data_IF_814604643245
#
_entry.id   IF_814604643245
#
_cell.length_a   1.000
_cell.length_b   1.000
_cell.length_c   1.000
_cell.angle_alpha   90.00
_cell.angle_beta   90.00
_cell.angle_gamma   90.00
#
_symmetry.space_group_name_H-M   'P 1'
#
loop_
_entity.id
_entity.type
_entity.pdbx_description
1 polymer ?
#
# COMPACT_ATOMS: atom_id res chain seq x y z
N UNK A 1 13.12 -37.59 40.27
CA UNK A 1 13.73 -38.64 41.14
C UNK A 1 15.13 -38.19 40.62
N UNK A 2 15.38 -38.98 41.85
CA UNK A 2 17.66 -38.53 41.34
C UNK A 2 17.95 -40.12 40.45
N UNK A 3 18.61 -39.84 39.90
CA UNK A 3 19.59 -41.03 39.26
C UNK A 3 20.03 -41.97 39.69
N UNK A 4 19.29 -43.18 39.75
CA UNK A 4 19.83 -44.37 40.16
C UNK A 4 21.43 -44.61 40.15
N UNK A 5 22.01 -45.11 41.28
CA UNK A 5 23.16 -45.87 40.82
C UNK A 5 23.83 -47.07 41.04
N UNK A 6 24.32 -47.62 39.92
CA UNK A 6 24.32 -49.30 40.45
C UNK A 6 26.28 -48.88 40.75
N UNK A 7 26.31 -49.84 42.33
CA UNK A 7 27.22 -50.10 43.04
C UNK A 7 28.50 -51.03 42.01
N UNK A 8 29.71 -50.91 41.45
CA UNK A 8 30.47 -51.82 41.35
C UNK A 8 30.45 -53.15 42.07
N UNK A 9 30.79 -54.31 41.07
CA UNK A 9 30.89 -55.57 41.90
C UNK A 9 31.89 -55.13 42.71
N UNK A 10 32.37 -56.47 43.61
CA UNK A 10 33.53 -56.69 44.43
C UNK A 10 34.06 -57.63 43.75
N UNK A 11 35.57 -57.65 44.10
CA UNK A 11 36.55 -58.70 43.22
C UNK A 11 35.93 -59.91 42.90
N UNK A 12 35.72 -60.39 41.88
CA UNK A 12 35.25 -62.19 41.54
C UNK A 12 36.23 -63.10 41.98
N UNK A 13 35.65 -64.15 42.63
CA UNK A 13 36.79 -65.09 42.87
C UNK A 13 37.49 -65.74 41.68
N UNK A 14 38.34 -65.49 41.34
CA UNK A 14 39.35 -66.59 40.87
C UNK A 14 39.93 -68.09 40.98
N UNK A 15 39.95 -68.80 40.34
CA UNK A 15 40.53 -70.43 41.03
C UNK A 15 42.14 -70.45 41.21
N UNK A 16 42.60 -69.23 40.80
CA UNK A 16 43.98 -69.34 40.32
C UNK A 16 44.55 -68.66 41.57
N UNK A 17 43.84 -67.56 42.44
CA UNK A 17 44.06 -67.06 43.30
C UNK A 17 44.39 -68.14 45.34
N UNK A 18 43.89 -69.39 44.50
CA UNK A 18 44.26 -70.79 45.82
C UNK A 18 42.67 -70.44 46.71
N UNK A 19 42.72 -71.43 47.30
CA UNK A 19 41.55 -71.66 47.98
C UNK A 19 41.40 -70.33 49.53
N UNK A 20 42.76 -69.65 49.91
CA UNK A 20 41.84 -69.04 51.07
C UNK A 20 41.53 -67.41 50.27
N UNK A 21 41.86 -66.96 49.16
CA UNK A 21 41.64 -65.78 48.74
C UNK A 21 40.35 -66.07 47.80
N UNK A 22 39.85 -67.40 47.15
CA UNK A 22 38.92 -67.53 46.60
C UNK A 22 37.59 -67.71 47.26
N UNK A 23 37.78 -67.93 48.95
CA UNK A 23 36.75 -68.14 50.00
C UNK A 23 36.26 -66.47 50.16
N UNK A 24 37.78 -65.76 50.42
CA UNK A 24 37.78 -63.99 50.67
C UNK A 24 36.85 -63.18 49.37
N UNK A 25 36.70 -64.05 48.68
CA UNK A 25 36.24 -62.95 47.66
C UNK A 25 34.99 -63.54 46.86
N UNK A 26 34.93 -64.66 46.85
CA UNK A 26 33.27 -65.51 47.06
C UNK A 26 32.16 -64.64 47.77
N UNK A 27 32.24 -64.73 49.25
CA UNK A 27 31.13 -63.93 49.88
C UNK A 27 31.00 -62.62 49.68
N UNK A 28 31.87 -61.79 49.03
CA UNK A 28 31.13 -60.72 49.19
C UNK A 28 30.76 -60.60 47.73
N UNK A 29 31.55 -60.93 46.70
CA UNK A 29 30.63 -61.03 45.30
C UNK A 29 29.34 -61.44 45.83
N UNK A 30 29.23 -62.74 45.91
CA UNK A 30 27.60 -63.70 46.16
C UNK A 30 26.87 -62.24 46.66
N UNK A 31 27.11 -61.82 47.86
CA UNK A 31 26.54 -60.90 48.62
C UNK A 31 26.13 -59.56 47.84
N UNK A 32 26.93 -59.10 46.78
CA UNK A 32 27.00 -58.08 45.97
C UNK A 32 25.48 -58.26 45.01
N UNK A 33 25.43 -59.34 44.63
CA UNK A 33 24.62 -59.59 43.45
C UNK A 33 23.01 -59.43 43.55
N UNK A 34 22.35 -59.88 45.05
CA UNK A 34 20.90 -59.44 44.71
C UNK A 34 20.33 -57.99 45.03
N UNK A 35 21.78 -57.08 45.51
CA UNK A 35 21.24 -55.47 45.60
C UNK A 35 21.78 -54.76 44.00
N UNK A 36 22.73 -55.54 43.45
CA UNK A 36 22.39 -55.43 42.21
C UNK A 36 21.22 -55.30 41.21
N UNK A 37 20.79 -56.28 41.27
CA UNK A 37 19.91 -56.38 40.71
C UNK A 37 18.36 -55.31 41.02
N UNK A 38 18.27 -55.12 41.95
CA UNK A 38 17.15 -54.17 42.57
C UNK A 38 17.82 -52.32 42.04
N UNK A 39 19.06 -52.34 42.07
CA UNK A 39 19.65 -51.17 41.32
C UNK A 39 19.28 -51.34 40.15
N UNK A 40 19.70 -52.00 38.76
CA UNK A 40 19.99 -52.56 37.53
C UNK A 40 18.26 -51.86 37.08
N UNK A 41 16.88 -52.14 37.75
CA UNK A 41 15.43 -52.60 38.22
C UNK A 41 14.96 -51.20 38.23
N UNK A 42 15.45 -50.28 39.20
CA UNK A 42 15.37 -49.08 39.48
C UNK A 42 16.21 -48.36 38.26
N UNK A 43 17.00 -48.49 37.72
CA UNK A 43 17.87 -48.11 36.78
C UNK A 43 16.87 -48.28 35.42
N UNK A 44 16.39 -49.22 34.80
CA UNK A 44 15.61 -49.21 33.95
C UNK A 44 14.28 -48.76 34.13
N UNK A 45 13.83 -48.67 35.59
CA UNK A 45 12.45 -48.01 35.85
C UNK A 45 12.63 -46.45 35.45
N UNK A 46 14.09 -45.58 36.14
CA UNK A 46 14.21 -44.00 35.43
C UNK A 46 14.13 -44.27 34.51
N UNK A 47 14.92 -44.97 33.44
CA UNK A 47 15.12 -44.86 31.78
C UNK A 47 13.65 -44.93 31.15
N UNK A 48 12.83 -45.48 31.45
CA UNK A 48 11.44 -45.93 30.98
C UNK A 48 10.97 -44.20 30.96
N UNK A 49 10.60 -43.79 32.67
CA UNK A 49 10.26 -42.56 32.82
C UNK A 49 10.72 -41.25 32.00
N UNK A 50 12.11 -41.63 32.02
CA UNK A 50 12.84 -40.25 30.77
C UNK A 50 12.93 -40.45 29.32
N UNK A 51 12.08 -41.70 28.99
CA UNK A 51 11.67 -41.57 27.42
C UNK A 51 10.25 -41.58 27.25
N UNK A 52 9.34 -41.72 28.22
CA UNK A 52 7.95 -41.52 28.67
C UNK A 52 7.79 -39.70 28.30
N UNK A 53 9.32 -39.20 29.40
CA UNK A 53 9.26 -37.39 29.69
C UNK A 53 9.96 -36.89 27.77
N UNK A 54 10.74 -37.39 27.29
CA UNK A 54 11.03 -36.88 25.85
C UNK A 54 9.87 -36.58 25.11
N UNK A 55 9.05 -37.84 24.67
CA UNK A 55 7.86 -38.19 24.15
C UNK A 55 6.88 -37.11 24.10
N UNK A 56 6.65 -36.89 25.48
CA UNK A 56 5.70 -35.47 26.11
C UNK A 56 6.63 -34.33 25.77
N UNK A 57 7.64 -34.09 25.90
CA UNK A 57 8.32 -33.20 25.42
C UNK A 57 7.91 -32.60 23.03
N UNK A 58 8.32 -34.13 22.92
CA UNK A 58 8.35 -33.96 21.00
C UNK A 58 6.73 -33.79 20.75
N UNK A 59 5.90 -34.66 21.44
CA UNK A 59 4.51 -34.17 21.15
C UNK A 59 3.99 -32.67 21.30
N UNK A 60 4.46 -31.63 22.48
CA UNK A 60 4.49 -30.38 22.90
C UNK A 60 4.51 -29.98 21.80
N UNK A 61 6.56 -29.84 21.65
CA UNK A 61 6.54 -28.92 20.44
C UNK A 61 5.97 -29.17 19.00
N UNK A 62 5.64 -30.06 18.91
CA UNK A 62 4.90 -30.71 17.72
C UNK A 62 3.62 -29.73 17.48
N UNK A 63 3.19 -29.55 18.54
CA UNK A 63 1.35 -29.13 18.90
C UNK A 63 1.78 -27.44 18.79
N UNK A 64 3.23 -26.58 19.93
CA UNK A 64 3.49 -25.54 19.20
C UNK A 64 3.90 -25.09 18.00
N UNK A 65 4.66 -25.60 17.17
CA UNK A 65 4.54 -25.57 15.98
C UNK A 65 3.04 -25.50 15.22
N UNK A 66 2.53 -26.38 15.05
CA UNK A 66 1.05 -26.09 14.47
C UNK A 66 0.96 -25.10 14.99
N UNK A 67 0.12 -24.49 16.15
CA UNK A 67 -0.05 -23.40 16.52
C UNK A 67 0.38 -22.23 15.99
N UNK A 68 1.99 -22.31 16.29
CA UNK A 68 2.79 -21.08 15.94
C UNK A 68 2.30 -20.39 14.41
N UNK A 69 2.21 -21.66 13.59
CA UNK A 69 1.39 -22.18 11.94
C UNK A 69 0.53 -21.39 11.88
N UNK A 70 -0.31 -22.01 12.50
CA UNK A 70 -1.54 -20.89 12.05
C UNK A 70 -1.94 -19.73 12.83
N UNK A 71 -1.35 -19.49 13.49
CA UNK A 71 -1.48 -17.62 13.76
C UNK A 71 -0.97 -16.88 12.61
N UNK A 72 0.47 -17.30 12.13
CA UNK A 72 1.28 -16.60 11.02
C UNK A 72 0.29 -16.80 9.65
N UNK A 73 -0.62 -18.15 9.53
CA UNK A 73 -1.39 -18.17 8.67
C UNK A 73 -2.50 -16.68 8.84
N UNK A 74 -3.38 -17.09 10.09
CA UNK A 74 -3.85 -15.57 10.44
C UNK A 74 -3.64 -14.21 9.74
N UNK A 75 -2.68 -14.32 10.66
CA UNK A 75 -1.86 -12.78 10.67
C UNK A 75 -2.03 -12.07 9.08
N UNK A 76 -2.04 -13.42 8.44
CA UNK A 76 -1.13 -12.94 6.81
C UNK A 76 -2.98 -13.05 6.06
N UNK A 77 -3.70 -13.77 6.49
CA UNK A 77 -5.19 -13.57 5.97
C UNK A 77 -5.55 -12.43 6.02
N UNK A 78 -5.59 -11.57 7.75
CA UNK A 78 -5.84 -10.46 7.82
C UNK A 78 -5.10 -9.35 7.19
N UNK A 79 -3.71 -9.52 7.56
CA UNK A 79 -3.42 -8.24 6.77
C UNK A 79 -3.95 -8.29 5.10
N UNK A 80 -4.24 -9.00 4.58
CA UNK A 80 -4.35 -9.55 3.09
C UNK A 80 -6.07 -8.94 2.97
N UNK A 81 -7.00 -9.20 3.89
CA UNK A 81 -8.45 -8.74 3.98
C UNK A 81 -8.14 -6.80 4.30
N UNK A 82 -7.57 -6.40 5.23
CA UNK A 82 -7.40 -5.18 5.63
C UNK A 82 -6.65 -4.57 4.40
N UNK A 83 -5.75 -4.61 3.66
CA UNK A 83 -4.80 -4.18 2.50
C UNK A 83 -5.96 -4.09 1.21
N UNK A 84 -7.34 -5.22 1.21
CA UNK A 84 -8.31 -5.60 0.35
C UNK A 84 -9.28 -4.04 0.59
N UNK A 85 -10.00 -4.15 2.02
CA UNK A 85 -10.86 -3.50 2.30
C UNK A 85 -10.24 -1.69 1.94
N UNK A 86 -9.04 -1.40 2.60
CA UNK A 86 -8.33 -0.48 2.04
C UNK A 86 -8.14 0.28 0.91
N UNK A 87 -8.71 -0.61 -0.40
CA UNK A 87 -8.52 -0.47 -1.77
C UNK A 87 -6.87 -1.04 -1.90
N UNK A 88 -5.86 -1.21 -1.49
CA UNK A 88 -4.58 -1.05 -1.88
C UNK A 88 -4.19 -1.73 -2.72
N UNK A 89 -3.52 -1.50 -4.00
CA UNK A 89 -3.07 -2.55 -5.09
C UNK A 89 -1.89 -3.13 -4.57
N UNK A 90 -1.51 -4.43 -5.26
CA UNK A 90 -0.19 -5.35 -4.79
C UNK A 90 0.61 -4.58 -4.98
N UNK A 91 1.84 -4.66 -4.07
CA UNK A 91 3.46 -3.94 -4.19
C UNK A 91 4.08 -4.85 -5.32
N UNK A 92 3.75 -6.29 -5.78
CA UNK A 92 4.63 -6.73 -6.29
C UNK A 92 4.24 -6.14 -7.56
N UNK A 93 5.73 -6.35 -8.54
CA UNK A 93 6.05 -5.67 -9.39
C UNK A 93 5.71 -4.09 -9.92
N UNK A 94 5.80 -3.49 -8.53
CA UNK A 94 5.42 -1.48 -8.40
C UNK A 94 6.72 -0.89 -7.87
N UNK A 95 7.57 -2.06 -7.66
CA UNK A 95 8.89 -1.21 -7.30
C UNK A 95 9.21 0.50 -7.77
N UNK A 96 9.20 1.25 -6.82
CA UNK A 96 10.41 2.69 -7.51
C UNK A 96 8.40 3.69 -8.32
N UNK A 97 7.56 2.86 -8.01
CA UNK A 97 5.91 3.87 -8.64
C UNK A 97 5.24 4.66 -7.30
N UNK A 98 5.47 5.81 -7.93
CA UNK A 98 4.42 6.41 -6.78
C UNK A 98 3.05 5.86 -6.86
N UNK A 99 2.16 5.91 -5.85
CA UNK A 99 0.81 5.71 -5.52
C UNK A 99 0.31 7.12 -5.45
N UNK A 100 -1.28 6.97 -6.22
CA UNK A 100 -2.33 8.24 -6.45
C UNK A 100 -3.49 7.44 -6.41
N UNK A 101 -4.24 8.63 -5.85
CA UNK A 101 -5.62 8.70 -5.94
C UNK A 101 -6.40 8.12 -7.15
N UNK A 102 -6.70 7.57 -7.65
CA UNK A 102 -7.55 7.22 -9.07
C UNK A 102 -8.60 8.75 -9.58
N UNK A 103 -8.25 8.90 -10.62
CA UNK A 103 -9.34 10.22 -11.21
C UNK A 103 -10.57 9.57 -10.79
N UNK A 104 -11.49 8.82 -10.52
CA UNK A 104 -13.13 8.98 -10.02
C UNK A 104 -12.49 8.42 -8.19
N UNK A 105 -11.87 9.26 -7.58
CA UNK A 105 -11.43 9.29 -6.02
C UNK A 105 -11.92 7.97 -5.40
N UNK A 106 -12.35 6.92 -6.21
CA UNK A 106 -13.02 5.13 -5.02
C UNK A 106 -11.99 4.73 -4.98
N UNK A 107 -10.67 4.85 -5.32
CA UNK A 107 -9.50 4.30 -4.45
C UNK A 107 -8.07 4.57 -5.24
N UNK A 108 -6.83 3.84 -4.79
CA UNK A 108 -5.37 4.21 -5.49
C UNK A 108 -5.00 3.35 -6.32
N UNK A 109 -4.24 3.78 -6.70
CA UNK A 109 -3.42 2.71 -7.71
C UNK A 109 -1.57 3.32 -7.91
N UNK A 110 -0.97 2.44 -8.72
CA UNK A 110 0.48 3.06 -8.97
C UNK A 110 0.40 3.46 -10.20
N UNK A 111 1.07 4.31 -10.37
CA UNK A 111 1.31 5.27 -11.50
C UNK A 111 2.20 4.64 -12.33
N UNK A 112 1.93 4.39 -13.71
CA UNK A 112 2.91 4.27 -15.14
C UNK A 112 3.88 4.98 -14.76
N UNK A 113 3.38 6.20 -14.84
CA UNK A 113 4.00 7.53 -15.28
C UNK A 113 4.27 8.24 -14.04
N UNK A 114 5.15 9.39 -13.71
CA UNK A 114 5.38 10.13 -12.84
C UNK A 114 4.39 11.08 -13.46
N UNK A 115 4.44 11.46 -14.59
CA UNK A 115 3.78 12.45 -15.38
C UNK A 115 1.95 12.50 -14.82
N UNK A 116 1.52 11.39 -14.62
CA UNK A 116 0.36 11.27 -14.96
C UNK A 116 -0.94 11.83 -14.02
N UNK A 117 -0.15 12.37 -12.83
CA UNK A 117 -0.73 13.31 -11.23
C UNK A 117 -0.92 14.82 -12.10
N UNK A 118 -1.82 15.05 -13.19
CA UNK A 118 -2.43 16.84 -13.61
C UNK A 118 -2.97 16.57 -12.71
N UNK A 119 -2.87 18.07 -12.55
CA UNK A 119 -4.29 19.18 -11.22
C UNK A 119 -4.84 19.62 -12.26
N UNK A 120 -5.06 19.68 -13.52
CA UNK A 120 -5.95 19.90 -14.63
C UNK A 120 -6.19 18.69 -15.33
N UNK A 121 -6.32 17.60 -15.74
CA UNK A 121 -5.97 16.58 -16.39
C UNK A 121 -7.25 16.50 -17.78
N UNK A 122 -8.01 17.18 -18.11
CA UNK A 122 -8.97 17.45 -19.13
C UNK A 122 -8.47 18.78 -19.70
N UNK A 123 -8.50 18.84 -20.97
CA UNK A 123 -8.92 20.24 -21.77
C UNK A 123 -10.00 19.82 -22.81
N UNK A 124 -11.62 21.13 -22.44
CA UNK A 124 -12.42 21.10 -23.21
C UNK A 124 -12.34 21.61 -24.57
N UNK A 125 -12.01 20.41 -25.82
CA UNK A 125 -11.79 20.62 -27.01
C UNK A 125 -13.21 20.91 -28.12
N UNK A 126 -13.65 21.85 -28.20
CA UNK A 126 -15.16 22.17 -28.80
C UNK A 126 -15.03 22.53 -29.70
N UNK A 127 -15.96 22.15 -30.84
CA UNK A 127 -16.72 23.23 -32.08
C UNK A 127 -17.99 23.89 -31.66
N UNK A 128 -17.16 25.46 -31.65
CA UNK A 128 -19.31 25.93 -31.14
C UNK A 128 -19.82 27.23 -31.61
N UNK A 129 -20.81 27.30 -31.23
CA UNK A 129 -21.86 27.77 -32.23
C UNK A 129 -22.99 28.80 -31.25
N UNK A 130 -23.80 29.55 -31.68
CA UNK A 130 -24.72 30.14 -30.52
C UNK A 130 -24.33 30.26 -29.32
N UNK A 131 -24.86 29.97 -28.06
CA UNK A 131 -24.40 29.93 -26.74
C UNK A 131 -23.34 28.95 -26.41
N UNK A 132 -22.36 29.29 -25.82
CA UNK A 132 -21.78 28.20 -24.90
C UNK A 132 -21.37 28.69 -23.69
N UNK A 133 -21.50 27.31 -22.35
CA UNK A 133 -21.07 27.42 -21.49
C UNK A 133 -19.54 27.20 -21.04
N UNK A 134 -18.92 27.63 -20.51
CA UNK A 134 -17.60 27.56 -19.93
C UNK A 134 -17.81 26.99 -18.58
N UNK A 135 -17.46 25.61 -18.22
CA UNK A 135 -17.97 24.99 -17.10
C UNK A 135 -16.51 24.48 -16.14
N UNK A 136 -16.16 25.23 -15.90
CA UNK A 136 -15.25 25.56 -15.38
C UNK A 136 -15.04 24.61 -13.54
N UNK A 137 -16.33 23.95 -13.77
CA UNK A 137 -16.05 23.00 -12.04
C UNK A 137 -15.84 21.18 -13.25
N UNK A 138 -15.48 21.62 -14.89
CA UNK A 138 -15.06 20.42 -15.11
C UNK A 138 -13.52 20.50 -15.61
N UNK A 139 -13.29 21.64 -15.96
CA UNK A 139 -11.88 21.90 -16.52
C UNK A 139 -11.57 23.54 -16.20
N UNK A 140 -9.77 23.98 -16.30
CA UNK A 140 -9.52 24.91 -16.37
C UNK A 140 -9.04 25.32 -17.49
N UNK A 141 -9.34 24.49 -18.73
CA UNK A 141 -8.48 24.57 -19.99
C UNK A 141 -9.63 24.57 -20.94
N UNK A 142 -10.77 25.62 -21.95
CA UNK A 142 -11.09 25.51 -22.90
C UNK A 142 -10.58 25.79 -24.04
N UNK A 143 -9.86 25.15 -25.48
CA UNK A 143 -9.66 25.07 -26.71
C UNK A 143 -11.39 25.10 -27.43
N UNK A 144 -11.80 25.73 -28.06
CA UNK A 144 -12.60 26.54 -29.11
C UNK A 144 -12.25 26.73 -30.32
N UNK A 145 -13.05 26.47 -31.07
CA UNK A 145 -13.19 26.30 -32.65
C UNK A 145 -14.36 26.97 -32.77
N UNK A 146 -14.68 28.22 -33.41
CA UNK A 146 -16.45 29.39 -33.20
C UNK A 146 -16.60 28.53 -34.82
N UNK A 147 -17.85 28.20 -35.09
CA UNK A 147 -18.42 27.83 -36.41
C UNK A 147 -19.36 28.60 -36.90
N UNK A 148 -19.74 29.48 -35.99
CA UNK A 148 -20.53 30.71 -36.45
C UNK A 148 -20.69 31.81 -35.20
N UNK A 149 -21.08 33.04 -34.92
CA UNK A 149 -21.38 34.07 -33.95
C UNK A 149 -21.66 33.32 -32.51
N UNK A 150 -20.74 33.41 -31.52
CA UNK A 150 -20.69 32.97 -30.58
C UNK A 150 -20.43 34.01 -29.17
N UNK A 151 -21.62 33.23 -28.30
CA UNK A 151 -22.00 34.17 -26.78
C UNK A 151 -21.31 32.81 -25.81
N UNK A 152 -20.21 33.40 -24.93
CA UNK A 152 -19.71 32.23 -23.80
C UNK A 152 -20.91 32.47 -22.31
N UNK A 153 -20.86 31.75 -21.98
CA UNK A 153 -21.32 32.03 -20.76
C UNK A 153 -20.53 31.39 -19.39
N UNK A 154 -20.24 32.09 -18.06
CA UNK A 154 -19.51 31.06 -17.08
C UNK A 154 -20.42 30.38 -16.31
N UNK A 155 -20.35 29.35 -16.08
CA UNK A 155 -20.70 27.99 -14.94
C UNK A 155 -19.51 28.09 -13.82
N UNK A 156 -19.29 28.82 -12.85
CA UNK A 156 -18.09 29.13 -11.88
C UNK A 156 -18.60 28.33 -10.78
N UNK A 157 -17.37 27.56 -9.81
CA UNK A 157 -17.90 27.10 -8.64
C UNK A 157 -17.76 28.59 -7.28
N UNK A 158 -18.50 28.21 -6.49
CA UNK A 158 -18.35 29.33 -5.36
C UNK A 158 -17.42 29.14 -4.68
N UNK A 159 -16.76 30.62 -5.08
CA UNK A 159 -15.22 30.62 -4.22
C UNK A 159 -15.63 31.31 -2.59
N UNK A 160 -14.53 31.62 -1.66
CA UNK A 160 -14.50 32.23 -1.14
C UNK A 160 -13.47 33.50 -1.57
N UNK A 161 -13.86 35.10 -0.67
CA UNK A 161 -12.62 35.61 -0.75
C UNK A 161 -10.80 35.90 -0.81
N UNK A 162 -10.81 34.71 0.02
CA UNK A 162 -9.49 34.66 0.18
C UNK A 162 -9.18 33.19 -0.97
N UNK A 163 -10.03 32.52 -1.71
CA UNK A 163 -9.64 31.96 -2.92
C UNK A 163 -9.30 32.78 -4.24
N UNK A 164 -8.70 32.36 -4.88
CA UNK A 164 -8.21 32.76 -6.32
C UNK A 164 -8.33 31.23 -7.22
N UNK A 165 -8.84 31.29 -8.26
CA UNK A 165 -8.48 30.91 -9.35
C UNK A 165 -8.70 31.02 -10.88
N UNK A 166 -7.22 30.79 -11.50
CA UNK A 166 -7.05 30.49 -12.99
C UNK A 166 -7.72 29.78 -13.90
N UNK A 167 -8.07 29.78 -15.32
CA UNK A 167 -8.61 29.30 -16.30
C UNK A 167 -8.18 30.02 -17.58
N UNK A 168 -8.54 29.17 -18.36
CA UNK A 168 -7.81 29.61 -19.64
C UNK A 168 -8.29 29.02 -20.97
N UNK A 169 -8.99 29.95 -21.97
CA UNK A 169 -9.78 29.73 -22.71
C UNK A 169 -8.85 30.39 -23.90
N UNK A 170 -8.26 29.34 -24.80
CA UNK A 170 -7.96 29.50 -26.37
C UNK A 170 -9.26 29.19 -27.09
N UNK A 171 -9.07 30.70 -28.35
CA UNK A 171 -10.03 31.02 -29.17
C UNK A 171 -9.60 30.39 -30.31
N UNK A 172 -9.44 29.57 -31.28
CA UNK A 172 -9.05 29.45 -32.57
C UNK A 172 -9.93 29.76 -34.03
N UNK A 173 -9.75 30.68 -34.82
CA UNK A 173 -10.86 30.63 -35.59
C UNK A 173 -10.54 29.84 -37.37
N UNK A 174 -11.33 29.45 -37.68
CA UNK A 174 -11.39 28.83 -39.04
C UNK A 174 -10.77 29.79 -40.00
N UNK A 175 -10.70 29.67 -41.48
CA UNK A 175 -10.75 30.78 -42.34
C UNK A 175 -11.65 31.68 -42.44
N UNK A 176 -12.93 31.80 -41.44
CA UNK A 176 -13.90 32.44 -41.37
C UNK A 176 -13.55 32.79 -40.10
N UNK A 177 -13.50 34.15 -39.48
CA UNK A 177 -13.74 34.99 -38.48
C UNK A 177 -15.26 35.03 -38.07
N UNK A 178 -15.55 34.35 -36.72
CA UNK A 178 -16.22 34.56 -36.32
C UNK A 178 -16.50 35.40 -34.61
N UNK A 179 -17.78 36.66 -34.32
CA UNK A 179 -18.03 37.44 -33.54
C UNK A 179 -17.64 36.26 -31.94
N UNK A 180 -16.58 36.38 -31.01
CA UNK A 180 -16.92 36.01 -29.72
C UNK A 180 -17.79 37.04 -28.68
N UNK A 181 -18.56 36.60 -28.13
CA UNK A 181 -19.23 37.61 -27.44
C UNK A 181 -19.12 37.34 -25.84
N UNK A 182 -18.05 37.88 -25.22
CA UNK A 182 -17.77 37.57 -23.55
C UNK A 182 -18.91 37.95 -22.33
N UNK A 183 -19.26 37.26 -21.56
CA UNK A 183 -20.13 37.86 -20.23
C UNK A 183 -19.64 38.97 -20.37
N UNK A 184 -20.81 39.94 -19.92
CA UNK A 184 -20.85 41.34 -19.31
C UNK A 184 -20.26 41.53 -17.83
N UNK A 185 -20.05 40.56 -17.15
CA UNK A 185 -19.72 40.56 -15.98
C UNK A 185 -18.49 40.58 -15.94
N UNK A 186 -17.27 40.16 -16.65
CA UNK A 186 -15.75 39.99 -16.76
C UNK A 186 -15.34 41.54 -16.64
N UNK A 187 -14.64 41.35 -15.87
CA UNK A 187 -13.71 43.14 -15.57
C UNK A 187 -12.57 43.20 -16.83
N UNK A 188 -12.31 43.70 -17.55
CA UNK A 188 -11.34 43.02 -18.49
C UNK A 188 -10.09 44.59 -18.05
N UNK A 189 -8.77 43.73 -18.14
CA UNK A 189 -7.72 44.87 -17.64
C UNK A 189 -6.95 45.17 -18.93
N UNK A 190 -7.89 45.54 -20.15
CA UNK A 190 -7.41 46.43 -21.08
C UNK A 190 -7.64 47.56 -20.90
N UNK A 191 -7.23 48.72 -21.62
CA UNK A 191 -7.37 50.45 -21.95
C UNK A 191 -8.85 50.01 -22.25
N UNK A 192 -9.83 51.03 -20.77
CA UNK A 192 -11.51 51.10 -21.32
C UNK A 192 -12.13 50.01 -20.67
N UNK A 193 -11.71 49.12 -20.36
CA UNK A 193 -12.17 48.18 -19.36
C UNK A 193 -13.33 46.66 -20.04
N UNK A 194 -12.81 47.17 -21.57
CA UNK A 194 -13.31 46.24 -22.61
C UNK A 194 -12.92 44.98 -23.17
N UNK A 195 -14.04 44.33 -23.61
CA UNK A 195 -13.48 42.71 -24.00
C UNK A 195 -12.49 43.03 -25.08
N UNK A 196 -11.36 42.21 -25.16
CA UNK A 196 -10.90 42.01 -26.02
C UNK A 196 -10.88 41.44 -27.66
N UNK A 197 -10.87 41.80 -28.72
CA UNK A 197 -11.65 41.43 -29.84
C UNK A 197 -11.07 40.07 -30.18
N UNK A 198 -11.85 39.69 -31.08
CA UNK A 198 -11.81 38.03 -31.18
C UNK A 198 -11.07 37.77 -31.94
N UNK A 199 -10.02 36.34 -31.78
CA UNK A 199 -8.98 36.70 -32.72
C UNK A 199 -9.61 36.85 -34.44
N UNK A 200 -8.50 37.00 -35.29
CA UNK A 200 -8.72 37.20 -36.90
C UNK A 200 -9.02 35.62 -37.41
N UNK A 201 -9.09 35.53 -38.40
CA UNK A 201 -9.16 34.26 -39.73
C UNK A 201 -8.09 33.40 -39.56
N UNK A 202 -8.27 32.52 -39.50
CA UNK A 202 -6.60 31.75 -39.45
C UNK A 202 -5.95 31.74 -37.97
N UNK A 203 -6.53 32.88 -37.05
CA UNK A 203 -5.79 33.24 -36.00
C UNK A 203 -6.15 32.53 -34.25
N UNK A 204 -5.26 32.26 -33.50
CA UNK A 204 -5.67 32.04 -32.15
C UNK A 204 -4.89 32.66 -31.49
N UNK A 205 -5.95 33.39 -30.32
CA UNK A 205 -5.48 33.89 -28.85
C UNK A 205 -5.83 33.53 -27.74
N UNK A 206 -5.24 33.23 -26.72
CA UNK A 206 -5.43 32.78 -25.81
C UNK A 206 -6.05 34.28 -24.60
N UNK A 207 -6.95 33.66 -23.69
CA UNK A 207 -7.98 34.68 -22.85
C UNK A 207 -7.48 34.14 -21.22
N UNK A 208 -7.08 34.92 -20.48
CA UNK A 208 -6.72 34.28 -19.18
C UNK A 208 -7.71 34.89 -18.34
N UNK A 209 -8.16 33.97 -17.66
CA UNK A 209 -9.41 34.28 -16.77
C UNK A 209 -9.21 34.39 -15.28
N UNK A 210 -8.92 35.03 -14.59
CA UNK A 210 -8.84 35.16 -13.18
C UNK A 210 -10.03 35.49 -12.08
N UNK A 211 -10.75 34.07 -11.14
CA UNK A 211 -12.07 34.43 -10.39
C UNK A 211 -11.08 34.61 -8.74
N UNK A 212 -11.93 35.71 -8.23
CA UNK A 212 -11.58 35.95 -6.92
C UNK A 212 -12.91 36.66 -6.36
N UNK A 213 -13.12 35.71 -5.87
CA UNK A 213 -14.44 35.52 -4.51
C UNK A 213 -15.61 35.50 -6.11
N UNK A 214 -16.45 36.57 -5.95
CA UNK A 214 -17.68 36.68 -7.03
C UNK A 214 -17.27 37.53 -8.42
N UNK A 215 -15.86 38.12 -8.05
CA UNK A 215 -15.02 38.76 -8.98
C UNK A 215 -14.67 38.37 -10.36
N UNK A 216 -15.14 38.66 -11.73
CA UNK A 216 -14.28 37.91 -12.71
C UNK A 216 -13.48 38.68 -13.27
N UNK A 217 -12.01 38.60 -13.54
CA UNK A 217 -11.26 39.25 -14.41
C UNK A 217 -10.79 39.01 -15.14
N UNK A 218 -10.09 39.37 -16.89
CA UNK A 218 -10.40 39.06 -17.96
C UNK A 218 -8.91 39.60 -18.26
N UNK A 219 -7.90 39.34 -19.11
CA UNK A 219 -6.93 39.47 -19.84
C UNK A 219 -7.06 39.06 -21.32
N UNK A 220 -6.06 39.27 -22.16
CA UNK A 220 -5.88 38.68 -23.47
C UNK A 220 -4.53 37.94 -23.36
N UNK A 221 -3.99 36.61 -23.86
CA UNK A 221 -2.85 36.09 -23.35
C UNK A 221 -2.17 36.24 -24.21
N UNK A 222 -1.45 35.17 -25.08
CA UNK A 222 -0.77 35.22 -26.27
C UNK A 222 -1.88 34.80 -27.29
N UNK A 223 -1.03 35.36 -28.57
CA UNK A 223 -2.07 35.41 -29.75
C UNK A 223 -1.21 35.50 -31.01
N UNK A 224 -1.47 34.51 -31.81
CA UNK A 224 -0.79 34.90 -33.41
C UNK A 224 -1.19 35.06 -34.68
#
# INVERSE_FOLDING_TARGET
MAIPVVTPLPRAPSRADGQEAFNQYADPFIAAMPPMVVQVNASLTWIGQQVTAIEGYAATVSGNVAAAKASADSAAAIAAAIGSQAGLPSMAGNARRALAVNANETGVSYQTLIMGSFIEPAMATASVSGTYALNVNTTGFFSLTPTAATTLTLSLPTLTTTQVMVFVVEIQQGSTAFAITWPGSIVWTTPGGVAPTSPNAGKRAEYILTVQGTTVKGRKGASN
#
